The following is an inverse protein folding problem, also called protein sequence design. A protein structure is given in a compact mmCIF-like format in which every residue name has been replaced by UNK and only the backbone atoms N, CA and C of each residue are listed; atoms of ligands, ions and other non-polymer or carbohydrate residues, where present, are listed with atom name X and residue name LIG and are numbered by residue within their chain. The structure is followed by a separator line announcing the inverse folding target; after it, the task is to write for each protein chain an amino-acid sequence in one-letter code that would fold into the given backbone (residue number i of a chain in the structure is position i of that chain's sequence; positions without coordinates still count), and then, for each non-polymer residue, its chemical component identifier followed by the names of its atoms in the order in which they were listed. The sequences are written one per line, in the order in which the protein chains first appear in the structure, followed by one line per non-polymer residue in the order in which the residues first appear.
data_IF_027953014288
#
_entry.id   IF_027953014288
#
_cell.length_a   1.000
_cell.length_b   1.000
_cell.length_c   1.000
_cell.angle_alpha   90.00
_cell.angle_beta   90.00
_cell.angle_gamma   90.00
#
_symmetry.space_group_name_H-M   'P 1'
#
loop_
_entity.id
_entity.type
_entity.pdbx_description
1 polymer ?
#
# COMPACT_ATOMS: atom_id res chain seq x y z
N UNK A 1 -14.58 -6.28 -7.62
CA UNK A 1 -14.26 -6.53 -6.54
C UNK A 1 -13.51 -5.68 -6.18
N UNK A 2 -14.18 -5.18 -5.22
CA UNK A 2 -13.19 -4.17 -4.18
C UNK A 2 -11.87 -3.87 -4.60
N UNK A 3 -11.13 -2.49 -4.04
CA UNK A 3 -9.73 -2.93 -4.21
C UNK A 3 -9.41 -3.31 -2.31
N UNK A 4 -9.07 -4.27 -2.37
CA UNK A 4 -9.05 -4.77 -0.64
C UNK A 4 -7.81 -4.79 -0.51
N UNK A 5 -6.63 -4.21 -1.09
CA UNK A 5 -5.08 -3.24 -0.70
C UNK A 5 -5.08 -2.39 0.30
N UNK A 6 -4.19 -2.71 0.94
CA UNK A 6 -3.30 -1.28 2.07
C UNK A 6 -1.92 -1.84 1.01
N UNK A 7 -1.41 -0.61 0.71
CA UNK A 7 -0.04 -0.64 0.06
C UNK A 7 0.82 0.67 0.46
N UNK A 8 1.78 0.51 1.19
CA UNK A 8 2.44 1.77 1.50
C UNK A 8 3.31 2.35 0.37
N UNK A 9 2.69 4.03 -0.12
CA UNK A 9 2.93 4.96 -0.94
C UNK A 9 4.70 4.99 -1.04
N UNK A 10 5.09 5.18 0.48
CA UNK A 10 6.69 5.60 0.07
C UNK A 10 7.00 4.07 1.51
N UNK A 11 8.49 3.46 1.11
CA UNK A 11 8.98 2.56 2.18
C UNK A 11 9.15 2.84 3.42
N UNK A 12 8.37 2.17 4.88
CA UNK A 12 8.35 2.44 6.00
C UNK A 12 10.12 2.42 6.16
N UNK A 13 10.44 3.36 6.93
CA UNK A 13 11.93 3.61 6.93
C UNK A 13 12.27 3.64 8.72
N UNK A 14 13.45 2.96 8.62
CA UNK A 14 13.99 2.80 9.90
C UNK A 14 13.30 2.20 10.98
N UNK A 15 12.59 1.02 11.06
CA UNK A 15 12.15 0.70 12.12
C UNK A 15 13.29 -0.33 12.94
N UNK A 16 13.89 0.54 13.76
CA UNK A 16 15.07 -0.35 15.11
C UNK A 16 14.29 -1.27 15.85
N UNK A 17 15.26 -2.17 15.56
CA UNK A 17 15.31 -3.77 15.81
C UNK A 17 15.79 -4.12 17.42
N UNK A 18 16.33 -2.97 17.54
CA UNK A 18 17.11 -2.84 19.04
C UNK A 18 18.15 -3.60 18.67
N UNK A 19 19.39 -3.32 18.06
CA UNK A 19 19.92 -3.99 17.72
C UNK A 19 21.42 -4.85 19.09
N UNK A 20 21.18 -3.83 19.89
CA UNK A 20 22.25 -3.93 21.45
C UNK A 20 21.06 -4.90 22.24
N UNK A 21 20.01 -4.74 22.18
CA UNK A 21 19.63 -5.35 23.19
C UNK A 21 18.72 -7.00 22.87
N UNK A 22 19.97 -8.27 22.91
CA UNK A 22 19.32 -9.48 22.67
C UNK A 22 18.11 -10.43 23.05
N UNK A 23 17.38 -10.84 22.23
CA UNK A 23 15.97 -11.24 22.43
C UNK A 23 14.86 -10.04 22.71
N UNK A 24 15.13 -9.07 22.31
CA UNK A 24 14.06 -7.82 21.99
C UNK A 24 13.47 -7.98 20.67
N UNK A 25 12.87 -7.81 20.69
CA UNK A 25 11.71 -7.51 19.37
C UNK A 25 10.92 -6.17 19.09
N UNK A 26 11.29 -5.59 18.07
CA UNK A 26 10.22 -3.92 17.38
C UNK A 26 8.75 -5.26 16.87
N UNK A 27 7.83 -5.15 17.35
CA UNK A 27 6.40 -5.66 16.89
C UNK A 27 5.90 -4.06 15.96
N UNK A 28 5.15 -4.70 14.72
CA UNK A 28 4.53 -4.09 13.68
C UNK A 28 3.01 -4.51 13.14
N UNK A 29 1.86 -3.73 13.45
CA UNK A 29 1.11 -4.06 13.11
C UNK A 29 1.04 -3.49 11.48
N UNK A 30 0.83 -3.99 10.50
CA UNK A 30 0.79 -3.62 9.53
C UNK A 30 -0.70 -2.94 8.81
N UNK A 31 -1.99 -3.56 9.06
CA UNK A 31 -3.08 -2.30 9.50
C UNK A 31 -2.81 -1.06 9.75
N UNK A 32 -2.37 -0.46 10.89
CA UNK A 32 -2.12 0.43 11.51
C UNK A 32 -0.59 1.17 10.55
N UNK A 33 -0.26 0.31 9.93
CA UNK A 33 1.53 0.57 9.79
C UNK A 33 2.21 1.22 10.86
N UNK A 34 2.26 1.08 11.90
CA UNK A 34 2.84 1.01 13.31
C UNK A 34 3.29 0.42 13.81
N UNK A 35 4.44 0.38 14.43
CA UNK A 35 5.09 -0.14 15.95
C UNK A 35 4.16 -0.12 17.25
N UNK A 36 4.14 -1.25 17.56
CA UNK A 36 3.09 -1.57 18.83
C UNK A 36 3.92 -2.30 20.23
N UNK A 37 4.00 -1.85 21.52
CA UNK A 37 4.43 -2.05 22.42
C UNK A 37 3.92 -3.84 22.88
N UNK A 38 2.81 -3.85 22.51
CA UNK A 38 2.28 -5.12 23.26
C UNK A 38 2.75 -6.28 22.44
N UNK A 39 3.51 -7.36 23.18
CA UNK A 39 3.53 -8.74 22.31
C UNK A 39 2.58 -10.04 22.62
N UNK A 40 1.67 -10.00 23.10
CA UNK A 40 1.11 -10.80 23.84
C UNK A 40 -0.41 -10.99 23.12
N UNK A 41 -0.52 -9.52 22.10
CA UNK A 41 -2.06 -9.79 21.80
C UNK A 41 -1.73 -10.11 19.90
N UNK A 42 -2.88 -10.36 19.30
CA UNK A 42 -3.37 -10.00 17.92
C UNK A 42 -2.93 -9.17 16.91
N UNK A 43 -2.77 -7.91 17.69
CA UNK A 43 -2.32 -6.64 17.09
C UNK A 43 -1.37 -6.27 16.54
N UNK A 44 -0.41 -7.29 16.27
CA UNK A 44 0.55 -7.26 15.44
C UNK A 44 0.85 -8.25 14.92
N UNK A 45 1.32 -8.26 13.32
CA UNK A 45 1.51 -8.58 12.06
C UNK A 45 3.44 -9.57 12.30
N UNK A 46 4.13 -8.91 12.64
CA UNK A 46 5.89 -9.10 12.46
C UNK A 46 6.29 -8.39 13.17
N UNK A 47 7.54 -8.78 13.71
CA UNK A 47 8.57 -8.21 14.38
C UNK A 47 9.70 -8.45 14.31
N UNK A 48 10.35 -7.63 14.46
CA UNK A 48 11.67 -7.19 13.77
C UNK A 48 12.91 -7.55 15.21
N UNK A 49 13.92 -8.55 14.60
CA UNK A 49 14.81 -9.03 15.65
C UNK A 49 16.50 -9.77 15.26
N UNK A 50 17.47 -8.50 15.38
CA UNK A 50 18.30 -8.69 14.26
C UNK A 50 18.06 -9.29 13.27
N UNK A 51 18.59 -10.02 12.32
CA UNK A 51 18.32 -10.40 11.07
C UNK A 51 16.83 -11.79 11.01
N UNK A 52 16.61 -11.56 12.09
CA UNK A 52 14.93 -13.04 12.07
C UNK A 52 14.08 -11.94 11.95
N UNK A 53 12.83 -12.47 11.68
CA UNK A 53 12.08 -11.93 11.31
C UNK A 53 10.53 -13.01 12.27
N UNK A 54 9.85 -12.57 12.80
CA UNK A 54 9.09 -13.55 13.75
C UNK A 54 7.23 -12.91 12.87
N UNK A 55 6.48 -13.83 13.28
CA UNK A 55 5.36 -13.79 12.97
C UNK A 55 4.46 -13.82 13.90
N UNK A 56 3.49 -13.52 14.51
CA UNK A 56 2.87 -13.31 15.59
C UNK A 56 1.78 -15.22 15.22
N UNK A 57 2.48 -16.21 15.28
CA UNK A 57 2.25 -17.74 15.34
C UNK A 57 1.29 -18.16 16.50
N UNK A 58 1.48 -17.23 17.73
CA UNK A 58 0.87 -17.92 18.98
C UNK A 58 -0.57 -17.28 18.64
N UNK A 59 -1.18 -16.92 17.32
CA UNK A 59 -2.64 -15.94 17.23
C UNK A 59 -2.41 -16.38 15.70
N UNK A 60 -2.16 -17.11 15.26
CA UNK A 60 -2.45 -18.25 13.68
C UNK A 60 -1.65 -17.21 12.87
N UNK A 61 -0.64 -16.67 12.98
CA UNK A 61 0.18 -15.88 12.65
C UNK A 61 1.01 -16.72 11.47
N UNK A 62 1.70 -16.13 10.50
CA UNK A 62 3.07 -16.54 10.38
C UNK A 62 3.71 -16.25 9.06
N UNK A 63 5.21 -16.42 9.07
CA UNK A 63 5.81 -15.97 7.79
C UNK A 63 6.35 -17.36 6.71
N UNK A 64 7.00 -16.69 5.98
CA UNK A 64 7.93 -17.22 4.47
C UNK A 64 8.33 -16.24 3.81
N UNK A 65 9.62 -16.73 3.20
CA UNK A 65 10.12 -16.40 2.42
C UNK A 65 10.20 -17.09 1.05
N UNK A 66 10.00 -16.15 -0.28
CA UNK A 66 9.66 -16.64 -1.21
C UNK A 66 10.66 -16.07 -2.34
N UNK A 67 11.51 -17.24 -3.25
CA UNK A 67 12.15 -17.18 -3.95
C UNK A 67 12.15 -16.65 -5.14
N UNK A 68 11.22 -15.30 -5.13
CA UNK A 68 11.22 -14.14 -6.65
C UNK A 68 11.08 -12.96 -5.79
N UNK A 69 10.95 -12.03 -7.43
CA UNK A 69 10.87 -10.54 -6.82
C UNK A 69 9.47 -10.15 -6.42
N UNK A 70 9.77 -9.02 -6.10
CA UNK A 70 8.62 -8.16 -5.16
C UNK A 70 7.43 -8.24 -6.09
N UNK A 71 7.68 -7.64 -7.27
CA UNK A 71 6.57 -7.73 -8.35
C UNK A 71 5.83 -9.04 -8.92
N UNK A 72 6.72 -9.89 -9.10
CA UNK A 72 6.28 -11.60 -9.49
C UNK A 72 5.64 -11.98 -8.84
N UNK A 73 5.52 -11.71 -7.10
CA UNK A 73 5.03 -12.44 -6.33
C UNK A 73 3.17 -12.04 -6.19
N UNK A 74 2.41 -12.36 -6.72
CA UNK A 74 1.13 -12.03 -7.02
C UNK A 74 -0.21 -12.58 -5.67
N UNK A 75 0.39 -13.79 -5.82
CA UNK A 75 -0.51 -14.53 -4.32
C UNK A 75 -0.16 -14.89 -3.43
N UNK A 76 -0.51 -14.81 -1.72
CA UNK A 76 -0.22 -15.73 -0.73
C UNK A 76 0.27 -17.08 -1.51
N UNK A 77 0.76 -17.87 -0.70
CA UNK A 77 0.62 -19.39 -0.96
C UNK A 77 -0.07 -20.07 0.28
N UNK A 78 -0.32 -21.01 0.36
CA UNK A 78 -1.95 -21.46 0.80
C UNK A 78 -0.76 -22.26 2.37
N UNK A 79 0.39 -22.90 2.43
CA UNK A 79 0.95 -23.59 3.34
C UNK A 79 2.44 -23.32 2.97
N UNK A 80 2.96 -23.62 4.41
CA UNK A 80 4.57 -23.56 4.73
C UNK A 80 4.75 -22.41 5.66
N UNK A 81 4.08 -21.82 6.01
CA UNK A 81 4.39 -20.59 6.97
C UNK A 81 5.15 -21.38 8.59
N UNK A 82 6.22 -20.53 8.93
CA UNK A 82 6.74 -20.66 10.10
C UNK A 82 6.62 -19.40 11.22
N UNK A 83 7.31 -19.83 12.25
CA UNK A 83 6.85 -18.66 13.34
C UNK A 83 8.20 -17.69 13.05
N UNK A 84 9.12 -18.08 12.48
CA UNK A 84 10.61 -16.98 12.08
C UNK A 84 11.10 -17.40 11.07
N UNK A 85 11.47 -16.21 10.14
CA UNK A 85 12.39 -16.66 9.01
C UNK A 85 13.61 -15.51 8.94
N UNK A 86 14.95 -15.92 8.52
CA UNK A 86 16.34 -15.06 8.25
C UNK A 86 16.44 -15.33 6.99
N UNK A 87 15.88 -15.98 5.80
CA UNK A 87 16.40 -16.14 4.47
C UNK A 87 15.82 -14.77 3.77
N UNK A 88 15.59 -13.13 3.97
CA UNK A 88 15.38 -12.38 3.24
C UNK A 88 16.68 -12.12 2.76
N UNK A 89 17.77 -12.25 3.65
CA UNK A 89 19.48 -11.31 3.01
C UNK A 89 20.63 -11.95 2.62
N UNK A 90 21.47 -12.03 2.36
CA UNK A 90 23.20 -12.28 2.09
C UNK A 90 24.19 -11.12 2.91
N UNK A 91 24.58 -12.67 3.72
CA UNK A 91 25.95 -12.13 4.52
C UNK A 91 27.22 -12.00 3.88
N UNK A 92 27.18 -10.83 3.43
CA UNK A 92 28.83 -10.91 2.75
C UNK A 92 30.21 -11.39 3.49
N UNK A 93 30.18 -11.49 4.87
CA UNK A 93 31.42 -11.76 5.31
C UNK A 93 32.84 -11.63 4.75
N UNK A 94 33.82 -11.86 4.19
CA UNK A 94 34.71 -11.34 3.68
C UNK A 94 34.49 -11.46 2.16
N UNK A 95 33.62 -11.81 1.52
CA UNK A 95 33.47 -11.70 -0.35
C UNK A 95 34.52 -10.68 -0.82
N UNK A 96 35.40 -11.11 -1.99
CA UNK A 96 35.85 -10.04 -2.79
C UNK A 96 35.08 -8.89 -3.25
N UNK A 97 35.35 -7.82 -3.60
CA UNK A 97 34.93 -6.80 -4.22
C UNK A 97 33.39 -6.87 -3.52
N UNK A 98 32.95 -7.01 -2.30
CA UNK A 98 32.22 -7.01 -1.43
C UNK A 98 31.99 -5.86 -0.23
N UNK A 99 31.36 -5.02 0.40
CA UNK A 99 31.36 -4.43 1.57
C UNK A 99 31.65 -5.72 2.87
N UNK A 100 32.75 -5.40 3.25
CA UNK A 100 33.00 -6.81 4.53
C UNK A 100 31.56 -6.59 5.41
N UNK A 101 31.27 -8.00 5.89
CA UNK A 101 30.42 -8.19 7.09
C UNK A 101 29.30 -7.51 7.09
N UNK A 102 28.75 -6.97 5.97
CA UNK A 102 27.26 -6.36 5.70
C UNK A 102 25.87 -7.34 5.23
N UNK A 103 24.86 -7.09 6.03
CA UNK A 103 23.83 -7.82 5.81
C UNK A 103 23.04 -7.13 4.47
N UNK A 104 23.07 -7.59 3.49
CA UNK A 104 22.24 -6.82 1.85
C UNK A 104 21.25 -7.71 1.89
N UNK A 105 20.14 -7.44 1.62
CA UNK A 105 18.79 -7.56 0.87
C UNK A 105 18.69 -8.71 -0.20
N UNK A 106 18.58 -9.83 -0.26
CA UNK A 106 17.89 -10.11 -1.78
C UNK A 106 16.70 -9.41 -2.60
N UNK A 107 17.51 -9.31 -3.41
CA UNK A 107 16.50 -8.82 -4.66
C UNK A 107 15.10 -9.78 -5.29
N UNK A 108 15.52 -10.93 -4.84
CA UNK A 108 14.82 -12.00 -5.27
C UNK A 108 14.02 -13.04 -4.18
N UNK A 109 14.26 -12.15 -3.04
CA UNK A 109 13.52 -12.75 -1.64
C UNK A 109 12.21 -11.68 -1.73
N UNK A 110 11.37 -12.52 -1.78
CA UNK A 110 9.96 -11.72 -1.10
C UNK A 110 9.08 -12.40 0.19
N UNK A 111 9.03 -11.51 1.20
CA UNK A 111 8.23 -12.50 2.19
C UNK A 111 7.26 -12.19 2.73
N UNK A 112 6.58 -13.21 2.35
CA UNK A 112 5.13 -13.51 2.75
C UNK A 112 4.80 -13.83 4.29
N UNK A 113 3.59 -12.49 5.04
CA UNK A 113 2.90 -12.68 5.97
C UNK A 113 2.08 -12.74 6.12
N UNK A 114 1.40 -14.05 7.04
CA UNK A 114 0.00 -14.40 7.37
C UNK A 114 -0.33 -13.65 8.60
N UNK A 115 -1.02 -13.27 8.55
CA UNK A 115 -1.60 -11.99 9.75
C UNK A 115 -2.71 -12.71 10.76
N UNK A 116 -2.73 -12.78 12.03
CA UNK A 116 -3.75 -13.07 13.08
C UNK A 116 -4.65 -12.90 12.45
N UNK A 117 -5.47 -12.04 11.58
CA UNK A 117 -6.31 -12.15 11.15
C UNK A 117 -6.90 -13.31 9.87
N UNK A 118 -6.25 -13.87 9.73
CA UNK A 118 -6.16 -14.35 8.64
C UNK A 118 -5.55 -14.10 7.10
N UNK A 119 -5.52 -12.91 6.88
CA UNK A 119 -4.96 -12.10 5.88
C UNK A 119 -3.80 -11.96 5.46
N UNK A 120 -3.37 -11.53 4.88
CA UNK A 120 -1.78 -11.99 3.67
C UNK A 120 -1.45 -10.38 3.45
N UNK A 121 0.18 -10.74 3.82
CA UNK A 121 1.06 -9.48 3.34
C UNK A 121 2.10 -9.72 2.45
N UNK A 122 2.51 -9.16 1.23
CA UNK A 122 3.85 -9.54 0.85
C UNK A 122 4.81 -8.41 1.43
N UNK A 123 6.13 -8.66 1.35
CA UNK A 123 6.88 -7.31 1.81
C UNK A 123 8.49 -7.86 1.38
N UNK A 124 8.77 -6.51 0.69
CA UNK A 124 10.26 -6.86 0.61
C UNK A 124 11.23 -5.79 1.18
N UNK A 125 12.51 -5.87 2.35
CA UNK A 125 13.27 -5.74 2.91
C UNK A 125 13.79 -4.63 1.77
N UNK A 126 14.13 -3.52 2.10
CA UNK A 126 15.00 -2.64 0.99
C UNK A 126 16.54 -1.79 1.74
N UNK A 127 16.50 -2.34 2.90
CA UNK A 127 17.60 -2.01 3.39
C UNK A 127 17.62 -2.59 4.99
N UNK A 128 18.89 -3.05 6.24
CA UNK A 128 18.68 -3.45 7.34
C UNK A 128 19.87 -1.75 7.74
N UNK A 129 20.08 -1.07 7.34
CA UNK A 129 21.18 0.05 7.28
C UNK A 129 19.99 1.66 7.66
N UNK A 130 20.52 2.39 8.96
CA UNK A 130 19.95 3.71 8.77
C UNK A 130 20.00 4.71 7.96
N UNK A 131 19.06 4.89 7.62
CA UNK A 131 18.94 5.99 6.37
C UNK A 131 19.05 5.37 4.73
N UNK A 132 18.86 4.33 5.14
CA UNK A 132 18.63 3.34 3.58
C UNK A 132 20.07 3.88 2.81
N UNK A 133 21.11 3.47 2.81
CA UNK A 133 22.29 4.17 2.40
C UNK A 133 22.27 3.79 1.19
N UNK A 134 23.16 4.04 0.21
CA UNK A 134 23.62 3.48 -1.22
C UNK A 134 25.14 2.51 -0.48
N UNK A 135 24.31 0.78 -0.67
CA UNK A 135 25.15 -0.44 -0.35
C UNK A 135 26.69 -0.29 -0.89
N UNK A 136 26.74 0.48 -2.40
CA UNK A 136 27.68 0.45 -3.27
C UNK A 136 28.51 1.39 -3.34
N UNK A 137 28.45 2.39 -2.28
CA UNK A 137 29.32 3.54 -1.82
C UNK A 137 30.38 3.19 -1.17
N UNK A 138 31.66 3.36 -0.85
CA UNK A 138 32.68 3.91 -0.37
C UNK A 138 32.22 4.20 0.80
N UNK A 139 31.59 4.87 1.52
CA UNK A 139 31.13 5.03 2.59
C UNK A 139 30.62 3.99 3.76
N UNK A 140 29.46 3.19 2.94
CA UNK A 140 29.18 2.25 3.33
C UNK A 140 30.00 0.97 3.19
N UNK A 141 30.70 0.63 2.24
CA UNK A 141 32.24 -0.42 2.29
C UNK A 141 33.16 0.26 3.66
N UNK A 142 33.06 1.21 4.12
CA UNK A 142 33.91 1.27 5.55
C UNK A 142 33.23 1.32 6.95
N UNK A 143 34.08 0.38 7.69
CA UNK A 143 33.29 -0.15 8.73
C UNK A 143 33.31 1.40 9.68
N UNK A 144 34.17 2.23 9.96
CA UNK A 144 34.10 3.28 10.54
C UNK A 144 32.95 3.89 9.98
N UNK A 145 32.47 4.53 8.81
CA UNK A 145 31.37 5.36 8.15
C UNK A 145 30.04 4.56 7.94
N UNK A 146 30.43 3.44 7.87
CA UNK A 146 28.70 2.34 7.67
C UNK A 146 27.94 2.84 8.45
N UNK A 147 26.39 3.36 7.54
CA UNK A 147 25.77 3.40 8.91
C UNK A 147 25.32 2.69 9.82
N UNK A 148 24.42 2.58 11.11
CA UNK A 148 24.18 1.97 12.06
C UNK A 148 23.33 0.56 11.60
N UNK A 149 23.43 -0.58 11.66
CA UNK A 149 23.13 -1.66 11.37
C UNK A 149 21.64 -1.79 12.78
N UNK A 150 20.14 -3.18 11.88
CA UNK A 150 18.89 -3.03 13.12
C UNK A 150 18.15 -2.19 12.41
N UNK A 151 17.84 -1.59 11.35
CA UNK A 151 17.44 -0.52 10.85
C UNK A 151 16.70 -1.09 9.83
N UNK A 152 15.63 -1.41 9.91
CA UNK A 152 14.77 -2.02 8.78
C UNK A 152 14.03 -0.71 8.02
N UNK A 153 14.29 -0.92 6.71
CA UNK A 153 13.34 0.03 5.34
C UNK A 153 12.96 -1.05 4.45
N UNK A 154 11.63 -1.42 4.31
CA UNK A 154 10.84 -1.84 3.56
C UNK A 154 9.53 -1.15 2.51
N UNK A 155 9.04 -2.07 1.88
CA UNK A 155 7.40 -2.00 1.25
C UNK A 155 7.23 -2.79 1.43
N UNK A 156 5.51 -3.21 1.53
CA UNK A 156 4.30 -3.91 2.08
C UNK A 156 3.00 -3.94 1.35
N UNK A 157 2.34 -4.59 0.57
CA UNK A 157 1.29 -4.59 -0.08
C UNK A 157 0.32 -5.43 1.19
N UNK A 158 -0.89 -5.56 1.87
CA UNK A 158 -1.53 -6.18 2.49
C UNK A 158 -3.01 -6.54 2.07
N UNK A 159 -3.42 -7.74 1.98
CA UNK A 159 -4.88 -7.85 1.73
C UNK A 159 -5.34 -7.81 3.18
N UNK A 160 -7.03 -7.11 2.34
CA UNK A 160 -7.50 -7.04 3.99
C UNK A 160 -9.01 -7.34 3.71
N UNK A 161 -9.35 -8.52 2.67
CA UNK A 161 -10.06 -9.50 2.33
C UNK A 161 -10.00 -11.11 2.28
N UNK A 162 -10.79 -11.61 2.49
CA UNK A 162 -10.28 -13.35 2.29
C UNK A 162 -9.82 -13.92 1.24
N UNK A 163 -8.97 -13.06 0.20
CA UNK A 163 -7.94 -13.16 -0.89
C UNK A 163 -6.81 -13.68 -0.36
N UNK A 164 -5.97 -14.66 -1.29
CA UNK A 164 -4.80 -14.61 -1.26
C UNK A 164 -3.97 -13.34 -2.28
N UNK A 165 -4.70 -12.61 -2.91
CA UNK A 165 -4.10 -11.75 -3.86
C UNK A 165 -3.25 -10.41 -3.18
N UNK A 166 -2.57 -10.38 -3.83
CA UNK A 166 -1.33 -9.29 -3.09
C UNK A 166 -0.75 -8.49 -4.46
N UNK A 167 -1.64 -8.20 -5.00
CA UNK A 167 -1.39 -7.01 -6.24
C UNK A 167 -3.20 -5.98 -6.39
N UNK A 168 -2.43 -5.18 -6.76
CA UNK A 168 -3.95 -3.99 -7.40
C UNK A 168 -4.49 -5.06 -8.40
N UNK A 169 -5.64 -4.69 -8.18
CA UNK A 169 -6.25 -5.01 -9.82
C UNK A 169 -7.14 -3.66 -10.33
N UNK A 170 -6.47 -3.17 -11.45
CA UNK A 170 -6.61 -1.66 -12.13
C UNK A 170 -8.29 -2.19 -12.39
N UNK A 171 -9.23 -2.17 -11.22
CA UNK A 171 -10.76 -2.53 -11.53
C UNK A 171 -11.45 -1.08 -10.51
N UNK A 172 -12.32 -1.43 -11.03
CA UNK A 172 -13.22 -0.06 -10.69
C UNK A 172 -14.09 -0.62 -9.40
N UNK A 173 -14.11 0.19 -8.08
CA UNK A 173 -15.12 0.39 -6.82
C UNK A 173 -16.01 1.10 -7.07
N UNK A 174 -17.44 0.58 -7.48
CA UNK A 174 -18.36 1.10 -7.42
C UNK A 174 -19.21 1.42 -6.65
N UNK A 175 -19.46 3.00 -6.21
CA UNK A 175 -20.52 3.21 -5.28
C UNK A 175 -21.81 3.59 -5.41
N UNK A 176 -22.67 2.88 -4.56
CA UNK A 176 -24.38 3.66 -4.55
C UNK A 176 -23.89 4.94 -3.54
N UNK A 177 -24.50 5.88 -4.40
CA UNK A 177 -23.85 7.64 -3.22
C UNK A 177 -25.59 7.76 -2.40
N UNK A 178 -26.62 6.50 -2.65
CA UNK A 178 -27.44 6.70 -1.90
C UNK A 178 -27.71 6.16 -0.48
N UNK A 179 -26.58 5.17 -0.56
CA UNK A 179 -26.70 4.37 1.10
C UNK A 179 -25.05 4.68 1.60
N UNK A 180 -24.43 4.51 0.59
CA UNK A 180 -22.78 4.88 0.71
C UNK A 180 -22.05 3.65 0.30
N UNK A 181 -23.15 2.41 0.30
CA UNK A 181 -22.20 0.95 0.12
C UNK A 181 -21.41 0.51 -1.54
N UNK A 182 -20.91 0.06 -1.60
CA UNK A 182 -19.75 -0.39 -2.70
C UNK A 182 -20.99 -1.40 -3.38
N UNK A 183 -20.78 -1.64 -4.19
CA UNK A 183 -21.55 -2.51 -5.75
C UNK A 183 -21.25 -3.44 -6.19
N UNK A 184 -21.56 -4.85 -6.12
CA UNK A 184 -20.49 -5.75 -7.28
C UNK A 184 -20.98 -6.01 -7.98
N UNK A 185 -22.40 -6.20 -8.72
CA UNK A 185 -22.92 -6.38 -9.60
C UNK A 185 -22.45 -5.03 -10.78
N UNK A 186 -21.44 -4.77 -11.37
CA UNK A 186 -21.62 -4.12 -12.58
C UNK A 186 -22.42 -3.90 -13.56
N UNK A 187 -23.47 -4.95 -14.05
CA UNK A 187 -24.55 -4.81 -14.90
C UNK A 187 -25.74 -4.27 -13.98
N UNK A 188 -25.33 -3.66 -13.00
CA UNK A 188 -26.85 -3.14 -12.15
C UNK A 188 -26.91 -2.09 -12.50
N UNK A 189 -28.12 -1.11 -12.14
CA UNK A 189 -27.88 -0.08 -11.97
C UNK A 189 -28.01 0.54 -10.67
N UNK A 190 -27.79 -0.26 -9.66
CA UNK A 190 -27.38 0.03 -8.24
C UNK A 190 -26.56 1.18 -8.04
N UNK A 191 -25.35 1.05 -9.14
CA UNK A 191 -24.44 1.61 -8.62
C UNK A 191 -24.42 3.45 -9.33
N UNK A 192 -23.79 3.99 -8.94
CA UNK A 192 -23.96 5.78 -9.78
C UNK A 192 -22.76 5.92 -9.42
N UNK A 193 -21.38 5.96 -9.16
CA UNK A 193 -20.04 6.21 -9.23
C UNK A 193 -19.16 5.30 -9.26
N UNK A 194 -18.21 5.15 -10.15
CA UNK A 194 -16.57 4.31 -10.23
C UNK A 194 -15.51 4.67 -10.02
N UNK A 195 -15.09 4.36 -9.19
CA UNK A 195 -13.29 4.78 -9.45
C UNK A 195 -12.38 4.03 -9.31
N UNK A 196 -11.58 4.33 -10.07
CA UNK A 196 -10.06 3.01 -10.72
C UNK A 196 -8.83 4.85 -10.83
N UNK A 197 -7.99 4.58 -9.80
CA UNK A 197 -6.54 5.51 -9.58
C UNK A 197 -7.28 6.63 -10.34
N UNK A 198 -6.95 7.75 -11.07
CA UNK A 198 -7.36 8.97 -11.65
C UNK A 198 -8.95 8.83 -12.15
N UNK A 199 -9.11 7.78 -12.77
CA UNK A 199 -10.24 7.42 -13.30
C UNK A 199 -11.66 7.49 -12.47
N UNK A 200 -12.36 8.42 -13.02
CA UNK A 200 -13.88 8.88 -12.06
C UNK A 200 -14.97 8.27 -13.15
N UNK A 201 -15.90 7.16 -13.47
CA UNK A 201 -16.73 7.42 -14.22
C UNK A 201 -18.19 7.30 -13.55
N UNK A 202 -19.13 7.34 -14.30
CA UNK A 202 -20.86 6.86 -13.71
C UNK A 202 -21.66 5.90 -14.42
N UNK A 203 -22.53 5.62 -13.92
CA UNK A 203 -23.35 4.73 -14.66
C UNK A 203 -24.13 5.06 -15.79
N UNK A 204 -23.54 5.15 -16.78
CA UNK A 204 -24.05 5.88 -18.10
C UNK A 204 -24.76 4.80 -18.89
N UNK A 205 -24.85 3.35 -18.58
CA UNK A 205 -25.75 2.59 -18.99
C UNK A 205 -27.03 2.12 -18.56
N UNK A 206 -27.20 3.04 -17.63
CA UNK A 206 -28.15 2.96 -16.72
C UNK A 206 -28.83 4.69 -16.41
N UNK A 207 -28.74 5.43 -17.55
CA UNK A 207 -29.53 6.71 -17.66
C UNK A 207 -28.43 7.50 -16.20
N UNK A 208 -27.35 7.17 -15.45
CA UNK A 208 -26.67 7.79 -14.91
C UNK A 208 -25.78 8.69 -15.63
N UNK A 209 -24.91 9.82 -15.08
CA UNK A 209 -23.93 10.41 -16.06
C UNK A 209 -22.70 11.58 -14.61
N UNK A 210 -21.76 12.21 -15.34
CA UNK A 210 -21.05 12.90 -14.40
C UNK A 210 -20.55 14.01 -15.30
N UNK A 211 -21.01 15.27 -14.69
CA UNK A 211 -20.58 16.90 -15.42
C UNK A 211 -19.85 17.42 -14.54
N UNK A 212 -18.91 17.73 -15.08
CA UNK A 212 -17.83 18.83 -14.66
C UNK A 212 -17.79 20.25 -14.21
N UNK A 213 -18.05 20.78 -12.99
CA UNK A 213 -18.37 22.39 -12.80
C UNK A 213 -17.03 23.22 -12.90
N UNK A 214 -16.39 24.35 -13.43
CA UNK A 214 -15.55 24.78 -13.25
C UNK A 214 -15.74 25.69 -11.94
N UNK A 215 -16.83 25.54 -11.29
CA UNK A 215 -16.96 26.24 -10.11
C UNK A 215 -16.72 25.62 -8.27
N UNK A 216 -16.54 26.04 -7.72
CA UNK A 216 -16.57 25.89 -6.47
C UNK A 216 -17.56 25.22 -5.76
N UNK A 217 -16.86 24.17 -5.01
CA UNK A 217 -17.91 23.39 -4.24
C UNK A 217 -19.37 24.07 -3.60
N UNK A 218 -18.45 24.84 -2.76
CA UNK A 218 -19.56 25.85 -1.76
C UNK A 218 -20.20 26.53 -2.37
N UNK A 219 -20.13 26.99 -3.73
CA UNK A 219 -21.06 27.40 -5.18
C UNK A 219 -22.05 26.74 -6.16
N UNK A 220 -21.42 25.49 -5.87
CA UNK A 220 -22.87 24.97 -6.21
C UNK A 220 -24.30 24.75 -5.64
N UNK A 221 -24.93 25.14 -6.32
CA UNK A 221 -26.11 24.55 -5.31
C UNK A 221 -27.38 24.12 -5.76
N UNK A 222 -26.99 24.24 -7.23
CA UNK A 222 -28.29 23.42 -7.95
C UNK A 222 -27.74 22.83 -8.81
N UNK A 223 -27.95 21.55 -9.11
CA UNK A 223 -27.23 20.32 -10.47
C UNK A 223 -27.92 20.66 -11.63
N UNK A 224 -26.91 21.14 -12.76
CA UNK A 224 -27.75 20.96 -14.17
C UNK A 224 -28.11 19.98 -14.55
N UNK A 225 -29.09 20.72 -15.47
CA UNK A 225 -30.40 19.50 -15.62
C UNK A 225 -29.68 18.49 -17.24
N UNK A 226 -28.26 19.03 -18.03
CA UNK A 226 -28.13 18.08 -19.41
C UNK A 226 -26.69 18.21 -18.87
N UNK A 227 -25.96 17.65 -19.55
CA UNK A 227 -24.28 17.76 -19.79
C UNK A 227 -23.30 16.81 -19.05
N UNK A 228 -24.65 15.72 -18.74
CA UNK A 228 -24.00 14.32 -18.02
C UNK A 228 -23.45 13.44 -19.14
N UNK A 229 -22.06 12.80 -18.56
CA UNK A 229 -21.55 11.79 -19.70
C UNK A 229 -20.80 11.35 -18.86
N UNK A 230 -19.80 10.20 -19.96
CA UNK A 230 -18.65 9.59 -19.67
C UNK A 230 -17.70 10.56 -18.90
N UNK A 231 -17.25 10.46 -18.01
CA UNK A 231 -15.85 11.60 -17.39
C UNK A 231 -14.57 10.86 -17.77
N UNK A 232 -13.79 11.78 -18.51
CA UNK A 232 -12.47 11.16 -19.02
C UNK A 232 -11.54 12.17 -17.85
N UNK A 233 -10.17 12.03 -17.37
CA UNK A 233 -8.93 12.35 -16.55
C UNK A 233 -9.36 13.75 -16.90
N UNK A 234 -9.94 14.43 -15.83
CA UNK A 234 -9.95 16.02 -15.86
C UNK A 234 -10.32 16.23 -14.39
N UNK A 235 -10.34 15.73 -13.20
CA UNK A 235 -10.48 16.41 -12.48
C UNK A 235 -8.69 17.00 -11.36
N UNK A 236 -7.86 16.97 -11.92
CA UNK A 236 -7.04 16.90 -11.52
C UNK A 236 -5.75 17.57 -12.21
N UNK A 237 -4.41 18.27 -11.75
CA UNK A 237 -3.53 18.61 -12.79
C UNK A 237 -2.22 18.03 -12.33
N UNK A 238 -1.77 17.51 -13.30
CA UNK A 238 -0.51 16.28 -12.68
C UNK A 238 1.47 17.57 -13.32
N UNK A 239 1.54 17.33 -12.07
CA UNK A 239 2.92 18.60 -11.66
C UNK A 239 4.06 17.91 -12.75
N UNK A 240 4.28 16.87 -13.56
CA UNK A 240 5.32 16.45 -13.95
C UNK A 240 6.77 16.90 -12.98
N UNK A 241 7.64 18.02 -13.62
CA UNK A 241 8.88 18.94 -12.60
C UNK A 241 8.64 19.53 -11.50
N UNK A 242 7.07 19.82 -11.93
CA UNK A 242 6.80 20.81 -10.85
C UNK A 242 6.86 20.48 -9.33
N UNK A 243 7.03 21.58 -8.24
CA UNK A 243 6.71 21.34 -6.74
C UNK A 243 5.64 21.01 -6.95
N UNK A 244 5.10 19.41 -5.99
CA UNK A 244 5.76 18.56 -6.01
C UNK A 244 6.17 17.53 -7.41
N UNK A 245 6.68 16.75 -7.38
CA UNK A 245 7.26 16.40 -8.66
C UNK A 245 5.78 14.68 -8.69
N UNK A 246 5.77 14.84 -10.03
CA UNK A 246 4.83 14.05 -10.71
C UNK A 246 3.44 13.74 -9.88
N UNK A 247 3.05 14.97 -9.32
CA UNK A 247 1.97 14.50 -8.24
C UNK A 247 0.70 14.74 -8.90
N UNK A 248 -0.27 13.93 -8.55
CA UNK A 248 -1.83 14.21 -9.16
C UNK A 248 -2.22 15.60 -7.69
N UNK A 249 -3.29 16.23 -8.42
CA UNK A 249 -3.38 17.60 -7.60
C UNK A 249 -4.72 17.84 -7.53
N UNK A 250 -5.86 17.72 -6.96
CA UNK A 250 -7.20 17.71 -7.25
C UNK A 250 -7.24 19.27 -7.34
N UNK A 251 -7.73 19.67 -9.10
CA UNK A 251 -7.95 20.88 -9.17
C UNK A 251 -8.90 21.94 -8.25
N UNK A 252 -8.45 22.92 -7.72
CA UNK A 252 -9.61 24.32 -6.98
C UNK A 252 -10.53 24.56 -8.06
N UNK A 253 -11.43 24.76 -7.25
CA UNK A 253 -12.74 25.47 -7.97
C UNK A 253 -13.25 24.46 -8.82
N UNK A 254 -13.33 23.06 -8.45
CA UNK A 254 -13.87 21.82 -9.81
C UNK A 254 -14.55 21.18 -8.57
N UNK A 255 -15.94 21.04 -9.22
CA UNK A 255 -17.11 20.01 -8.57
C UNK A 255 -17.40 19.53 -9.57
N UNK A 256 -17.75 18.36 -9.46
CA UNK A 256 -18.24 17.01 -10.19
C UNK A 256 -19.91 16.85 -9.37
N UNK A 257 -20.51 17.10 -10.54
CA UNK A 257 -22.40 16.84 -9.99
C UNK A 257 -22.55 15.40 -11.17
N UNK A 258 -22.77 14.40 -10.38
CA UNK A 258 -23.49 13.00 -10.48
C UNK A 258 -25.29 13.01 -10.68
N UNK A 259 -25.37 12.47 -12.20
CA UNK A 259 -26.81 12.16 -11.97
C UNK A 259 -26.61 10.68 -11.82
N UNK A 260 -27.91 10.31 -10.88
CA UNK A 260 -27.85 8.80 -10.56
C UNK A 260 -28.70 8.00 -11.44
N UNK A 261 -29.01 6.40 -11.46
CA UNK A 261 -29.86 5.94 -12.27
C UNK A 261 -31.10 6.01 -11.59
N UNK A 262 -31.16 6.36 -11.27
CA UNK A 262 -32.76 6.58 -9.99
C UNK A 262 -33.20 8.19 -10.25
N UNK A 263 -32.18 8.81 -11.41
CA UNK A 263 -32.75 10.43 -11.71
C UNK A 263 -32.71 11.19 -10.53
N UNK A 264 -31.45 11.07 -9.60
CA UNK A 264 -31.28 11.93 -7.90
C UNK A 264 -30.30 12.39 -9.04
N UNK A 265 -29.59 13.59 -7.86
CA UNK A 265 -28.53 14.61 -8.15
C UNK A 265 -27.39 14.73 -6.99
N UNK A 266 -26.05 13.87 -7.15
CA UNK A 266 -25.16 14.40 -6.27
C UNK A 266 -24.04 15.66 -6.21
N UNK A 267 -23.43 16.44 -5.82
CA UNK A 267 -22.17 16.96 -5.68
C UNK A 267 -21.25 16.50 -5.25
N UNK A 268 -19.59 16.13 -5.85
CA UNK A 268 -18.54 16.11 -4.82
C UNK A 268 -17.66 16.33 -5.76
N UNK A 269 -16.54 16.56 -4.82
CA UNK A 269 -15.17 16.89 -4.79
C UNK A 269 -13.85 15.84 -3.92
N UNK A 270 -12.78 15.93 -4.91
CA UNK A 270 -11.51 15.04 -4.44
C UNK A 270 -11.10 16.11 -3.51
N UNK A 271 -10.65 15.62 -2.91
CA UNK A 271 -9.90 16.63 -1.55
C UNK A 271 -8.50 16.86 -1.82
N UNK A 272 -8.11 14.92 -1.64
CA UNK A 272 -6.72 14.53 -1.85
C UNK A 272 -6.81 13.18 -2.98
N UNK A 273 -5.74 13.27 -3.31
CA UNK A 273 -5.25 11.99 -4.22
C UNK A 273 -4.42 11.23 -3.27
N UNK A 274 -3.92 11.62 -2.34
CA UNK A 274 -2.58 11.01 -1.76
C UNK A 274 -3.21 10.99 -0.02
N UNK A 275 -3.38 9.95 0.65
CA UNK A 275 -3.47 9.88 2.30
C UNK A 275 -2.44 10.68 3.11
#
# INVERSE_FOLDING_TARGET
MYNTIIENKEPVGDINDYPDQAGKYTFYDLDQGATVADSSSDLWDIAFGGTTLLANAEHDGGIQVIQSTYSEVKNAPEMGFSDTNASWYVYTGEAPNLPKHAVLPKSDATIIIKTPTGNYAKMEILSYYEGNPDVTSAEFANFMTRSSAGYFTFNYVLQTSESTQLYHVDSYTFLDLDTGTIVEDTLSSQWDIGFNATNIIANTGHNGGIQPLNIAFNLVDEAPLDGYGSLEASWYTYTMNNTPPHAVLPKENYTLTVKTPDELYAKFRVISYYI
#
